data_IF_141980512961
#
_entry.id   IF_141980512961
#
_cell.length_a   1.000
_cell.length_b   1.000
_cell.length_c   1.000
_cell.angle_alpha   90.00
_cell.angle_beta   90.00
_cell.angle_gamma   90.00
#
_symmetry.space_group_name_H-M   'P 1'
#
loop_
_entity.id
_entity.type
_entity.pdbx_description
1 polymer ?
#
# COMPACT_ATOMS: atom_id res chain seq x y z
N UNK A 1 -18.22 -64.07 -10.67
CA UNK A 1 -18.94 -62.76 -10.62
C UNK A 1 -17.39 -62.02 -9.93
N UNK A 2 -17.89 -60.74 -10.42
CA UNK A 2 -17.05 -59.51 -9.94
C UNK A 2 -17.77 -58.67 -9.82
N UNK A 3 -18.27 -58.22 -8.84
CA UNK A 3 -19.18 -56.89 -8.40
C UNK A 3 -17.94 -55.67 -8.97
N UNK A 4 -18.65 -54.48 -10.00
CA UNK A 4 -18.22 -53.72 -10.21
C UNK A 4 -19.09 -52.26 -9.14
N UNK A 5 -17.92 -52.20 -7.86
CA UNK A 5 -18.76 -50.79 -7.03
C UNK A 5 -18.55 -49.78 -7.76
N UNK A 6 -19.08 -48.78 -8.14
CA UNK A 6 -19.52 -47.72 -8.32
C UNK A 6 -19.08 -46.41 -7.23
N UNK A 7 -18.29 -45.97 -7.14
CA UNK A 7 -17.81 -44.46 -6.16
C UNK A 7 -19.06 -43.48 -6.56
N UNK A 8 -19.88 -43.16 -6.44
CA UNK A 8 -20.27 -41.91 -6.98
C UNK A 8 -19.33 -40.80 -5.87
N UNK A 9 -18.21 -39.60 -6.76
CA UNK A 9 -17.71 -38.36 -6.15
C UNK A 9 -18.73 -37.75 -6.42
N UNK A 10 -19.39 -37.42 -5.31
CA UNK A 10 -20.12 -35.76 -5.08
C UNK A 10 -19.01 -34.82 -5.47
N UNK A 11 -19.21 -34.32 -6.64
CA UNK A 11 -18.30 -32.47 -7.01
C UNK A 11 -19.41 -31.45 -6.00
N UNK A 12 -18.56 -31.12 -4.83
CA UNK A 12 -19.54 -30.32 -4.33
C UNK A 12 -18.91 -28.76 -4.74
N UNK A 13 -19.73 -27.99 -5.78
CA UNK A 13 -19.60 -27.08 -6.85
C UNK A 13 -19.83 -25.79 -5.73
N UNK A 14 -18.76 -25.46 -5.17
CA UNK A 14 -18.46 -24.15 -4.18
C UNK A 14 -18.79 -23.40 -5.41
N UNK A 15 -20.45 -22.61 -5.43
CA UNK A 15 -20.91 -21.92 -5.63
C UNK A 15 -20.51 -20.48 -5.19
N UNK A 16 -19.18 -19.88 -5.68
CA UNK A 16 -18.45 -18.57 -5.19
C UNK A 16 -19.96 -17.42 -5.52
N UNK A 17 -20.38 -17.12 -4.49
CA UNK A 17 -21.97 -16.03 -4.72
C UNK A 17 -20.84 -14.98 -5.42
N UNK A 18 -21.10 -14.08 -6.88
CA UNK A 18 -20.23 -12.91 -6.88
C UNK A 18 -20.85 -12.26 -6.43
N UNK A 19 -20.98 -11.74 -5.37
CA UNK A 19 -21.38 -10.48 -4.65
C UNK A 19 -22.03 -9.40 -5.48
N UNK A 20 -23.57 -9.36 -5.61
CA UNK A 20 -23.48 -8.13 -6.64
C UNK A 20 -22.89 -7.07 -6.19
N UNK A 21 -22.12 -6.60 -6.81
CA UNK A 21 -21.44 -4.87 -7.16
C UNK A 21 -22.71 -4.67 -6.05
N UNK A 22 -22.40 -3.81 -4.67
CA UNK A 22 -23.41 -3.37 -4.21
C UNK A 22 -23.42 -1.85 -4.95
N UNK A 23 -25.14 -1.67 -4.91
CA UNK A 23 -25.40 -0.53 -5.43
C UNK A 23 -24.16 0.62 -5.27
N UNK A 24 -24.25 0.95 -6.38
CA UNK A 24 -23.16 1.95 -6.22
C UNK A 24 -23.45 3.46 -5.25
N UNK A 25 -23.02 3.44 -4.31
CA UNK A 25 -23.29 4.16 -3.18
C UNK A 25 -24.12 5.41 -4.02
N UNK A 26 -25.27 5.52 -3.92
CA UNK A 26 -25.85 7.07 -4.18
C UNK A 26 -25.53 8.33 -2.93
N UNK A 27 -24.13 8.35 -3.19
CA UNK A 27 -23.49 9.45 -2.18
C UNK A 27 -23.49 10.94 -2.86
N UNK A 28 -23.76 11.73 -2.17
CA UNK A 28 -23.21 13.67 -2.86
C UNK A 28 -22.08 13.44 -3.14
N UNK A 29 -21.26 12.38 -3.75
CA UNK A 29 -19.78 12.13 -3.98
C UNK A 29 -19.95 12.58 -6.07
N UNK A 30 -19.01 13.46 -6.35
CA UNK A 30 -19.59 13.48 -7.47
C UNK A 30 -18.14 13.03 -8.61
N UNK A 31 -17.56 12.50 -7.89
CA UNK A 31 -16.08 12.40 -8.57
C UNK A 31 -15.17 11.37 -7.90
N UNK A 32 -14.33 11.59 -8.15
CA UNK A 32 -12.94 10.62 -7.98
C UNK A 32 -11.73 11.55 -8.04
N UNK A 33 -10.96 11.69 -6.71
CA UNK A 33 -9.84 12.04 -6.53
C UNK A 33 -8.82 10.84 -6.96
N UNK A 34 -7.51 11.06 -7.56
CA UNK A 34 -6.71 9.99 -7.87
C UNK A 34 -5.16 11.06 -6.86
N UNK A 35 -4.65 10.50 -6.46
CA UNK A 35 -3.05 10.97 -5.66
C UNK A 35 -2.11 9.67 -6.60
N UNK A 36 -1.19 10.57 -6.82
CA UNK A 36 -0.19 10.31 -7.97
C UNK A 36 1.25 10.58 -7.86
N UNK A 37 2.18 10.82 -8.66
CA UNK A 37 3.31 10.80 -9.39
C UNK A 37 3.55 10.26 -10.88
N UNK A 38 4.87 10.97 -10.63
CA UNK A 38 5.77 10.47 -12.19
C UNK A 38 6.72 10.46 -12.07
N UNK A 39 7.74 9.75 -12.26
CA UNK A 39 9.35 9.34 -12.61
C UNK A 39 10.13 10.72 -12.82
N UNK A 40 9.62 11.40 -14.24
CA UNK A 40 9.74 12.89 -14.34
C UNK A 40 9.58 13.70 -13.52
N UNK A 41 8.77 13.75 -12.45
CA UNK A 41 7.89 14.92 -11.45
C UNK A 41 7.62 14.07 -9.83
N UNK A 42 8.76 13.42 -9.24
CA UNK A 42 8.67 12.71 -7.95
C UNK A 42 7.92 13.76 -7.12
N UNK A 43 6.83 13.74 -7.52
CA UNK A 43 6.34 14.99 -6.50
C UNK A 43 4.54 14.44 -6.86
N UNK A 44 4.19 15.29 -5.05
CA UNK A 44 2.21 14.70 -5.85
C UNK A 44 1.61 15.37 -6.41
N UNK A 45 1.06 14.86 -7.38
CA UNK A 45 0.58 15.27 -8.90
C UNK A 45 -1.26 14.77 -8.53
N UNK A 46 -2.34 15.51 -8.79
CA UNK A 46 -3.81 15.00 -8.48
C UNK A 46 -4.28 14.73 -10.09
N UNK A 47 -4.94 14.05 -10.19
CA UNK A 47 -5.82 14.01 -11.29
C UNK A 47 -7.58 14.11 -10.53
N UNK A 48 -8.52 14.46 -11.24
CA UNK A 48 -9.73 14.26 -10.62
C UNK A 48 -10.40 13.79 -12.17
N UNK A 49 -11.44 12.82 -11.59
CA UNK A 49 -12.63 12.67 -12.54
C UNK A 49 -13.27 13.19 -13.18
N UNK A 50 -13.50 13.24 -14.69
CA UNK A 50 -15.01 14.02 -15.39
C UNK A 50 -15.96 13.38 -15.01
N UNK A 51 -16.56 14.07 -13.90
CA UNK A 51 -18.31 13.51 -13.44
C UNK A 51 -17.72 12.67 -12.54
N UNK A 52 -18.99 11.30 -11.88
CA UNK A 52 -18.18 10.31 -11.72
C UNK A 52 -18.34 9.06 -12.82
N UNK A 53 -17.00 9.34 -13.24
CA UNK A 53 -16.53 8.10 -14.04
C UNK A 53 -14.74 7.70 -13.65
N UNK A 54 -14.58 6.75 -13.64
CA UNK A 54 -13.74 6.06 -13.30
C UNK A 54 -13.12 5.80 -13.99
N UNK A 55 -12.34 5.95 -15.06
CA UNK A 55 -11.94 6.06 -16.47
C UNK A 55 -11.47 7.28 -17.21
N UNK A 56 -12.14 8.21 -16.97
CA UNK A 56 -12.07 9.31 -17.48
C UNK A 56 -11.50 10.76 -16.34
N UNK A 57 -10.28 10.70 -16.34
CA UNK A 57 -9.54 11.63 -15.45
C UNK A 57 -8.65 12.94 -16.11
N UNK A 58 -8.80 14.07 -15.71
CA UNK A 58 -8.09 14.76 -16.01
C UNK A 58 -6.82 15.77 -14.69
N UNK A 59 -5.93 16.47 -15.12
CA UNK A 59 -4.86 17.05 -14.70
C UNK A 59 -5.70 18.23 -13.47
N UNK A 60 -5.44 17.93 -12.19
CA UNK A 60 -5.08 19.40 -12.04
C UNK A 60 -3.80 20.26 -11.80
N UNK A 61 -4.37 21.42 -11.16
CA UNK A 61 -2.98 22.52 -11.34
C UNK A 61 -2.20 22.47 -12.87
N UNK A 62 -2.77 21.96 -13.92
CA UNK A 62 -2.49 22.28 -15.07
C UNK A 62 -1.05 21.03 -15.23
N UNK A 63 -1.58 19.78 -14.43
CA UNK A 63 -0.31 18.47 -14.18
C UNK A 63 0.59 19.19 -13.58
N UNK A 64 1.04 20.28 -13.08
CA UNK A 64 2.13 20.40 -12.05
C UNK A 64 1.92 19.80 -10.89
N UNK A 65 2.69 19.92 -10.34
CA UNK A 65 2.74 19.30 -8.64
C UNK A 65 1.98 20.14 -7.61
N UNK A 66 1.10 19.23 -6.92
CA UNK A 66 0.35 20.05 -5.92
C UNK A 66 1.13 20.23 -4.80
N UNK A 67 2.06 18.98 -3.91
CA UNK A 67 2.76 19.19 -2.95
C UNK A 67 4.27 18.85 -3.33
N UNK A 68 5.49 18.65 -2.84
CA UNK A 68 6.46 18.60 -3.10
C UNK A 68 7.22 18.45 -1.33
N UNK A 69 8.22 17.22 -1.37
CA UNK A 69 8.90 17.36 -0.33
C UNK A 69 9.57 17.90 -0.16
N UNK A 70 10.16 18.50 1.06
CA UNK A 70 11.29 19.39 1.46
C UNK A 70 12.19 18.75 2.34
N UNK A 71 12.10 17.39 3.11
CA UNK A 71 12.89 16.11 3.77
C UNK A 71 13.13 15.03 2.95
N UNK A 72 13.96 14.10 3.72
CA UNK A 72 14.51 13.15 3.40
C UNK A 72 15.31 13.10 1.81
N UNK A 73 14.97 12.26 0.60
CA UNK A 73 15.41 12.53 -0.72
C UNK A 73 14.83 13.74 -1.35
N UNK A 74 13.62 14.11 -0.93
CA UNK A 74 12.94 15.64 -1.24
C UNK A 74 12.10 15.09 -2.97
N UNK A 75 12.22 13.99 -3.00
CA UNK A 75 11.32 13.38 -3.91
C UNK A 75 10.42 12.17 -3.39
N UNK A 76 9.48 11.82 -4.34
CA UNK A 76 8.04 10.54 -3.41
C UNK A 76 7.69 10.07 -4.79
N UNK A 77 7.47 8.33 -3.89
CA UNK A 77 6.74 7.97 -4.51
C UNK A 77 5.60 7.08 -4.06
N UNK A 78 4.83 6.60 -4.60
CA UNK A 78 3.68 5.48 -4.34
C UNK A 78 2.49 6.11 -3.15
N UNK A 79 2.34 7.36 -3.48
CA UNK A 79 1.22 8.39 -2.79
C UNK A 79 0.03 7.50 -2.09
N UNK A 80 0.16 7.60 -1.16
CA UNK A 80 -1.12 7.21 -0.48
C UNK A 80 -2.49 8.34 -0.05
N UNK A 81 -3.52 8.69 -0.37
CA UNK A 81 -4.26 9.30 0.29
C UNK A 81 -5.11 8.48 1.50
N UNK A 82 -5.30 9.10 3.22
CA UNK A 82 -6.03 8.42 3.59
C UNK A 82 -6.74 9.52 4.74
N UNK A 83 -7.58 8.98 5.29
CA UNK A 83 -9.07 9.63 6.42
C UNK A 83 -9.79 8.85 7.54
N UNK A 84 -9.48 9.45 8.64
CA UNK A 84 -10.65 8.60 9.20
C UNK A 84 -12.16 8.40 8.94
N UNK A 85 -13.32 7.68 9.29
CA UNK A 85 -14.75 7.47 9.35
C UNK A 85 -15.15 8.76 9.27
N UNK A 86 -15.06 9.98 10.11
CA UNK A 86 -15.32 11.14 9.72
C UNK A 86 -15.50 12.32 8.67
N UNK A 87 -14.03 11.98 7.67
CA UNK A 87 -13.82 13.00 6.77
C UNK A 87 -13.28 13.94 7.75
N UNK A 88 -12.65 14.15 8.62
CA UNK A 88 -11.92 15.17 9.47
C UNK A 88 -10.82 15.82 9.25
N UNK A 89 -10.27 15.23 9.04
CA UNK A 89 -8.76 14.54 8.97
C UNK A 89 -8.16 13.95 7.48
N UNK A 90 -7.11 14.44 6.93
CA UNK A 90 -6.56 13.81 5.82
C UNK A 90 -4.97 13.93 5.77
N UNK A 91 -4.78 12.62 5.71
CA UNK A 91 -3.02 12.44 5.77
C UNK A 91 -2.93 11.71 3.96
N UNK A 92 -1.91 12.45 3.31
CA UNK A 92 -1.17 12.33 2.40
C UNK A 92 0.48 11.61 2.90
N UNK A 93 0.28 10.34 2.55
CA UNK A 93 2.00 9.41 2.95
C UNK A 93 2.39 8.89 1.63
N UNK A 94 3.85 9.00 1.74
CA UNK A 94 4.30 8.77 0.41
C UNK A 94 6.07 7.53 0.71
N UNK A 95 6.13 6.94 0.05
CA UNK A 95 7.51 6.53 -0.06
C UNK A 95 8.37 7.77 -0.25
N UNK A 96 9.44 8.02 0.61
CA UNK A 96 10.77 9.06 0.46
C UNK A 96 12.00 7.94 -0.59
N UNK A 97 11.56 8.67 -1.99
CA UNK A 97 12.67 8.14 -3.09
C UNK A 97 12.81 9.42 -4.09
N UNK A 98 14.12 9.26 -4.06
CA UNK A 98 14.67 10.08 -5.66
C UNK A 98 15.07 8.84 -5.98
N UNK A 99 14.60 8.54 -7.80
CA UNK A 99 15.07 7.49 -8.56
C UNK A 99 16.25 8.57 -9.41
N UNK A 100 16.15 9.42 -9.69
CA UNK A 100 16.72 10.75 -10.21
C UNK A 100 18.16 11.15 -9.77
N UNK A 101 18.50 10.65 -8.54
CA UNK A 101 19.48 11.30 -8.07
C UNK A 101 20.69 10.69 -8.65
N UNK A 102 21.81 11.36 -8.20
CA UNK A 102 23.03 10.77 -8.73
C UNK A 102 23.15 10.25 -7.95
N UNK A 103 23.67 8.68 -8.55
CA UNK A 103 24.48 7.59 -7.73
C UNK A 103 23.29 6.32 -7.42
N UNK A 104 21.97 6.69 -8.17
CA UNK A 104 20.88 6.14 -7.78
C UNK A 104 21.00 4.50 -8.21
N UNK A 105 20.72 3.63 -7.30
CA UNK A 105 20.54 2.35 -7.98
C UNK A 105 19.71 1.38 -7.12
N UNK A 106 18.99 0.30 -8.18
CA UNK A 106 17.93 -0.42 -7.33
C UNK A 106 18.27 -0.89 -5.75
N UNK A 107 19.68 -1.75 -6.40
CA UNK A 107 20.53 -2.46 -5.35
C UNK A 107 20.31 -1.45 -4.20
N UNK A 108 21.37 -0.42 -3.89
CA UNK A 108 20.72 0.77 -3.06
C UNK A 108 20.06 1.18 -2.63
N UNK A 109 18.34 1.49 -3.41
CA UNK A 109 17.69 1.60 -2.60
C UNK A 109 17.14 0.81 -2.31
N UNK A 110 17.25 -0.57 -1.97
CA UNK A 110 16.63 -1.53 -1.72
C UNK A 110 17.38 -2.05 -0.32
N UNK A 111 18.84 -1.89 -0.35
CA UNK A 111 19.59 -1.46 0.58
C UNK A 111 20.12 -0.81 1.88
N UNK A 112 19.87 0.62 1.47
CA UNK A 112 20.14 1.47 1.86
C UNK A 112 19.19 2.83 1.82
N UNK A 113 17.86 2.71 1.32
CA UNK A 113 16.95 3.34 1.11
C UNK A 113 16.46 4.45 2.54
N UNK A 114 15.45 5.03 2.19
CA UNK A 114 14.86 5.62 3.53
C UNK A 114 14.21 4.45 4.16
N UNK A 115 14.20 4.53 5.39
CA UNK A 115 13.54 3.78 6.76
C UNK A 115 11.67 4.39 7.13
N UNK A 116 11.49 5.70 6.10
CA UNK A 116 10.49 6.79 6.60
C UNK A 116 9.92 6.62 5.48
N UNK A 117 8.40 7.50 6.18
CA UNK A 117 7.23 7.67 5.06
C UNK A 117 7.62 9.15 5.25
N UNK A 118 7.32 10.08 4.21
CA UNK A 118 6.83 11.22 3.68
C UNK A 118 5.38 11.79 4.15
N UNK A 119 5.25 12.67 5.52
CA UNK A 119 3.66 12.96 5.80
C UNK A 119 3.24 13.97 5.33
N UNK A 120 1.72 14.56 5.10
CA UNK A 120 1.36 15.27 4.84
C UNK A 120 0.33 15.56 5.46
N UNK A 121 -0.09 16.49 6.21
CA UNK A 121 -1.85 16.71 7.41
C UNK A 121 -2.43 18.00 6.36
N UNK A 122 -3.75 17.44 5.73
CA UNK A 122 -4.90 18.95 6.03
C UNK A 122 -6.55 17.99 6.74
N UNK A 123 -6.68 18.88 6.63
CA UNK A 123 -8.23 19.11 7.44
C UNK A 123 -9.76 19.07 6.48
N UNK A 124 -9.23 19.69 5.31
CA UNK A 124 -9.98 20.22 4.46
C UNK A 124 -9.59 20.20 2.79
N UNK A 125 -8.56 19.12 3.01
CA UNK A 125 -8.08 18.41 1.74
C UNK A 125 -7.67 19.59 0.52
N UNK A 126 -7.88 21.37 0.94
CA UNK A 126 -6.90 22.52 0.42
C UNK A 126 -5.48 23.05 0.78
N UNK A 127 -5.93 22.98 2.54
CA UNK A 127 -4.39 23.45 2.81
C UNK A 127 -3.74 22.59 3.81
N UNK A 128 -2.71 22.18 3.31
CA UNK A 128 -1.86 21.45 3.64
C UNK A 128 -0.60 21.44 4.59
N UNK A 129 -0.11 20.96 5.70
CA UNK A 129 0.78 20.95 6.27
C UNK A 129 2.12 21.42 5.48
N UNK A 130 3.25 21.66 5.82
CA UNK A 130 4.66 21.05 5.40
C UNK A 130 4.78 19.84 5.74
N UNK A 131 5.98 18.78 4.53
CA UNK A 131 5.72 17.15 4.53
C UNK A 131 6.75 17.41 6.14
N UNK A 132 6.56 16.01 6.65
CA UNK A 132 7.74 15.72 7.41
C UNK A 132 7.76 14.31 7.32
N UNK A 133 9.17 13.67 7.87
CA UNK A 133 9.59 12.45 7.66
C UNK A 133 9.50 11.83 9.04
N UNK A 134 8.76 10.60 8.67
CA UNK A 134 8.87 9.44 10.26
C UNK A 134 9.40 8.25 9.92
N UNK A 135 10.43 8.54 10.60
CA UNK A 135 11.02 6.97 10.82
C UNK A 135 10.14 5.88 11.32
N UNK A 136 9.85 5.14 10.60
CA UNK A 136 8.65 3.89 11.09
C UNK A 136 9.44 2.38 11.13
N UNK A 137 10.73 2.48 10.32
CA UNK A 137 11.17 1.00 11.01
C UNK A 137 12.78 1.45 11.53
N UNK A 138 13.00 0.23 12.24
CA UNK A 138 14.50 -0.35 12.36
C UNK A 138 16.17 0.04 11.83
N UNK A 139 17.22 0.32 12.09
CA UNK A 139 17.97 0.85 11.33
C UNK A 139 18.30 -1.17 10.56
N UNK A 140 18.05 -2.19 11.34
CA UNK A 140 18.00 -3.57 10.58
C UNK A 140 17.45 -3.08 8.99
N UNK A 141 16.10 -1.92 8.48
CA UNK A 141 15.46 -2.31 7.61
C UNK A 141 16.14 -1.73 6.31
N UNK A 142 16.16 -2.11 5.11
CA UNK A 142 16.76 -1.82 4.15
C UNK A 142 16.01 -0.26 3.47
N UNK A 143 14.68 -0.63 3.55
CA UNK A 143 14.03 0.65 3.10
C UNK A 143 12.41 0.46 3.64
N UNK A 144 11.62 1.40 3.80
CA UNK A 144 10.43 1.63 3.70
C UNK A 144 9.54 1.87 2.49
N UNK A 145 8.58 0.91 1.80
CA UNK A 145 8.12 1.21 0.47
C UNK A 145 6.86 1.50 0.53
N UNK A 146 6.11 2.25 -0.50
CA UNK A 146 4.74 1.79 -0.83
C UNK A 146 3.03 2.37 0.35
N UNK A 147 3.92 3.35 1.11
CA UNK A 147 2.87 3.25 2.38
C UNK A 147 1.42 3.03 2.13
N UNK A 148 0.12 1.98 2.58
CA UNK A 148 -1.21 2.23 2.93
C UNK A 148 -1.21 2.67 3.86
N UNK A 149 -2.89 2.94 4.43
CA UNK A 149 -3.24 3.11 5.82
C UNK A 149 -5.00 2.78 5.29
N UNK A 150 -5.56 1.85 6.45
CA UNK A 150 -6.50 1.42 7.53
C UNK A 150 -7.07 2.46 8.11
N UNK A 151 -8.06 3.23 8.61
CA UNK A 151 -8.64 3.93 9.53
C UNK A 151 -9.27 2.73 10.33
N UNK A 152 -8.95 2.47 11.61
CA UNK A 152 -10.02 1.39 12.64
C UNK A 152 -10.92 1.98 13.57
N UNK A 153 -12.15 2.28 13.43
CA UNK A 153 -13.15 2.98 14.23
C UNK A 153 -12.97 2.62 15.61
N UNK A 154 -12.59 1.44 15.42
CA UNK A 154 -12.87 0.46 16.83
C UNK A 154 -11.95 1.44 17.99
N UNK A 155 -10.40 1.14 17.54
CA UNK A 155 -9.45 2.06 18.21
C UNK A 155 -8.79 3.46 18.47
N UNK A 156 -9.89 3.82 17.04
CA UNK A 156 -9.78 5.37 16.79
C UNK A 156 -8.23 5.78 16.63
N UNK A 157 -7.22 5.08 16.15
CA UNK A 157 -6.39 4.91 14.76
C UNK A 157 -6.26 4.19 13.39
N UNK A 158 -4.90 4.81 13.01
CA UNK A 158 -4.89 4.02 11.75
C UNK A 158 -3.53 2.89 11.66
N UNK A 159 -3.67 1.90 11.00
CA UNK A 159 -3.01 0.86 10.70
C UNK A 159 -2.68 1.25 9.45
N UNK A 160 -0.95 1.25 9.67
CA UNK A 160 -0.31 1.76 8.19
C UNK A 160 0.41 0.64 8.24
N UNK A 161 0.64 0.38 6.68
CA UNK A 161 1.64 -0.53 6.06
C UNK A 161 2.70 -0.63 5.08
N UNK A 162 3.55 -1.57 5.20
CA UNK A 162 4.46 -0.73 4.19
C UNK A 162 5.10 -1.93 3.41
N UNK A 163 6.21 -2.11 2.25
CA UNK A 163 6.88 -3.24 2.49
C UNK A 163 8.28 -3.00 2.49
N UNK A 164 9.17 -3.93 3.23
CA UNK A 164 10.55 -4.07 3.73
C UNK A 164 11.30 -5.10 3.66
N UNK A 165 12.63 -4.59 3.62
CA UNK A 165 13.46 -6.05 3.73
C UNK A 165 14.36 -6.26 5.20
N UNK A 166 15.20 -6.79 6.00
CA UNK A 166 15.66 -6.61 6.90
C UNK A 166 17.29 -7.46 6.88
N UNK A 167 18.01 -6.75 7.33
CA UNK A 167 19.06 -7.20 7.42
C UNK A 167 19.47 -8.09 9.15
N UNK A 168 20.61 -8.66 8.93
CA UNK A 168 20.92 -9.31 10.25
C UNK A 168 21.17 -7.78 11.13
N UNK A 169 21.38 -8.15 12.65
CA UNK A 169 21.54 -6.60 13.67
C UNK A 169 22.62 -6.49 13.59
N UNK A 170 24.08 -7.17 13.43
CA UNK A 170 24.92 -7.12 12.69
C UNK A 170 25.85 -6.34 11.95
N UNK A 171 24.82 -6.66 10.99
CA UNK A 171 25.62 -5.95 9.60
C UNK A 171 24.53 -4.55 9.32
N UNK A 172 25.29 -3.71 9.66
CA UNK A 172 24.87 -2.06 9.96
C UNK A 172 25.10 -1.81 8.43
N UNK A 173 25.98 -2.07 7.65
CA UNK A 173 26.44 -1.83 6.03
C UNK A 173 25.49 -2.13 5.08
N UNK A 174 24.37 -2.80 5.79
CA UNK A 174 23.65 -4.05 4.47
C UNK A 174 23.94 -4.68 3.40
N UNK A 175 24.99 -5.14 3.94
CA UNK A 175 26.26 -5.86 2.81
C UNK A 175 26.04 -7.14 2.66
N UNK A 176 25.65 -7.83 3.97
CA UNK A 176 25.01 -9.22 3.76
C UNK A 176 23.57 -9.35 3.10
N UNK A 177 23.17 -10.84 3.17
CA UNK A 177 22.10 -11.67 2.39
C UNK A 177 21.06 -10.85 3.48
N UNK A 178 20.00 -10.29 2.79
CA UNK A 178 18.96 -9.71 3.35
C UNK A 178 18.11 -10.71 3.57
N UNK A 179 16.10 -10.78 4.34
CA UNK A 179 15.10 -11.18 4.16
C UNK A 179 14.51 -11.42 2.72
N UNK A 180 13.20 -11.86 2.47
CA UNK A 180 12.75 -11.33 1.34
C UNK A 180 11.74 -10.03 1.76
N UNK A 181 11.44 -9.16 1.06
CA UNK A 181 10.47 -8.39 1.06
C UNK A 181 9.23 -8.71 1.52
N UNK A 182 8.95 -8.18 2.78
CA UNK A 182 7.54 -8.46 3.65
C UNK A 182 6.62 -7.73 3.71
N UNK A 183 5.25 -7.47 4.24
CA UNK A 183 4.37 -6.24 4.36
C UNK A 183 4.44 -6.13 5.89
N UNK A 184 4.51 -5.12 6.62
CA UNK A 184 5.19 -4.70 7.74
C UNK A 184 4.00 -3.85 8.05
N UNK A 185 3.54 -3.36 9.52
CA UNK A 185 2.62 -2.70 9.95
C UNK A 185 3.09 -1.60 11.18
N UNK A 186 2.55 -0.74 11.23
CA UNK A 186 2.60 -0.25 12.70
C UNK A 186 0.88 0.67 13.07
N UNK A 187 1.18 1.15 14.25
CA UNK A 187 -0.38 1.47 14.35
C UNK A 187 -0.33 3.90 14.40
N UNK A 188 -0.93 4.02 14.31
CA UNK A 188 -0.75 6.11 14.85
C UNK A 188 -2.41 6.48 14.84
N UNK A 189 -1.93 7.30 15.74
CA UNK A 189 -2.80 8.58 15.59
C UNK A 189 -3.38 9.57 14.42
N UNK A 190 -2.06 10.10 14.59
CA UNK A 190 -1.66 11.47 14.05
C UNK A 190 -0.39 11.50 13.15
N UNK A 191 -0.09 10.42 12.32
CA UNK A 191 1.21 10.24 11.75
C UNK A 191 2.64 10.64 11.92
N UNK A 192 2.05 10.97 13.49
CA UNK A 192 3.84 11.89 13.95
C UNK A 192 4.23 10.52 15.54
N UNK A 193 3.14 10.12 15.95
CA UNK A 193 3.75 9.16 16.91
C UNK A 193 3.34 7.71 16.27
N UNK A 194 4.53 6.27 15.70
CA UNK A 194 3.93 5.22 15.45
C UNK A 194 4.28 4.52 16.59
N UNK A 195 3.78 3.38 16.98
CA UNK A 195 3.30 1.57 17.93
C UNK A 195 4.99 1.31 16.87
N UNK A 196 5.82 0.46 17.60
CA UNK A 196 6.60 -0.70 17.29
C UNK A 196 6.40 -1.16 16.19
N UNK A 197 7.20 -1.21 14.67
CA UNK A 197 6.93 -1.85 13.66
C UNK A 197 6.80 -3.55 14.20
N UNK A 198 5.76 -4.61 13.43
CA UNK A 198 5.46 -5.81 13.44
C UNK A 198 5.61 -6.66 12.27
N UNK A 199 5.46 -7.34 11.80
CA UNK A 199 5.21 -8.44 10.84
C UNK A 199 3.78 -8.35 10.30
N UNK A 200 3.49 -8.18 9.73
CA UNK A 200 1.80 -8.29 8.86
C UNK A 200 1.54 -9.26 7.99
N UNK A 201 2.31 -9.97 7.19
CA UNK A 201 2.76 -10.63 6.18
C UNK A 201 4.03 -11.03 5.81
N UNK A 202 4.54 -12.46 5.87
CA UNK A 202 5.34 -12.78 5.07
C UNK A 202 4.79 -14.70 4.51
N UNK A 203 5.30 -14.60 3.09
CA UNK A 203 5.01 -15.64 2.96
C UNK A 203 6.29 -16.80 2.23
N UNK A 204 6.09 -17.59 2.45
CA UNK A 204 7.19 -18.37 2.23
C UNK A 204 8.16 -18.89 0.98
N UNK A 205 9.33 -18.32 0.55
CA UNK A 205 9.99 -17.88 -0.73
C UNK A 205 9.42 -16.66 -1.60
N UNK A 206 8.47 -15.77 -1.58
CA UNK A 206 7.76 -15.25 -2.20
C UNK A 206 7.80 -13.83 -1.48
N UNK A 207 8.59 -12.85 -1.87
CA UNK A 207 9.14 -11.56 -1.69
C UNK A 207 7.42 -10.47 -1.93
N UNK A 208 7.56 -9.79 -0.87
CA UNK A 208 5.51 -9.13 -1.35
C UNK A 208 6.07 -7.34 -1.17
N UNK A 209 5.78 -7.14 -1.70
CA UNK A 209 5.13 -5.17 -2.09
C UNK A 209 4.00 -5.04 -2.30
N UNK A 210 3.70 -3.55 -2.51
CA UNK A 210 2.55 -2.47 -2.59
C UNK A 210 1.30 -3.59 -2.00
N UNK A 211 0.65 -2.96 -0.61
CA UNK A 211 -0.14 -4.11 -0.07
C UNK A 211 -1.24 -3.61 0.19
N UNK A 212 -2.36 -3.47 -0.57
CA UNK A 212 -3.53 -2.94 -0.37
C UNK A 212 -4.79 -3.14 0.54
N UNK A 213 -5.86 -2.65 1.13
CA UNK A 213 -6.98 -2.96 1.60
C UNK A 213 -7.75 -2.21 0.98
N UNK A 214 -9.48 -3.10 0.67
CA UNK A 214 -10.17 -2.53 0.39
C UNK A 214 -11.52 -2.58 0.68
N UNK A 215 -12.02 -2.02 1.15
CA UNK A 215 -13.29 -1.58 1.94
C UNK A 215 -14.63 -2.78 1.39
N UNK A 216 -15.39 -3.73 1.34
CA UNK A 216 -16.07 -3.68 0.45
C UNK A 216 -17.40 -3.36 0.79
N UNK A 217 -18.00 -2.47 1.61
CA UNK A 217 -18.90 -2.35 2.16
C UNK A 217 -19.79 -2.71 3.07
N UNK A 218 -19.47 -3.72 3.54
CA UNK A 218 -19.92 -4.52 4.34
C UNK A 218 -19.08 -4.58 5.88
N UNK A 219 -19.69 -4.70 6.82
CA UNK A 219 -18.82 -4.28 8.60
C UNK A 219 -18.02 -6.27 8.24
N UNK A 220 -16.46 -5.52 8.71
CA UNK A 220 -15.60 -6.97 8.47
C UNK A 220 -15.32 -7.82 6.81
N UNK A 221 -15.80 -6.65 5.89
CA UNK A 221 -15.52 -7.41 3.91
C UNK A 221 -14.50 -6.76 3.74
N UNK A 222 -13.57 -7.06 3.44
CA UNK A 222 -12.42 -6.38 2.73
C UNK A 222 -11.82 -7.43 1.69
N UNK A 223 -11.14 -6.74 0.56
CA UNK A 223 -10.17 -7.17 -0.22
C UNK A 223 -9.14 -6.73 0.43
N UNK A 224 -7.86 -7.67 0.04
CA UNK A 224 -6.87 -7.56 0.32
C UNK A 224 -6.25 -7.62 -1.01
N UNK A 225 -5.05 -6.40 -1.81
CA UNK A 225 -4.46 -6.98 -3.01
C UNK A 225 -2.88 -7.20 -2.27
N UNK A 226 -1.74 -7.72 -3.15
CA UNK A 226 -0.88 -8.37 -2.64
C UNK A 226 -0.15 -8.20 -4.15
N UNK A 227 1.27 -7.12 -4.43
CA UNK A 227 2.34 -7.89 -5.27
C UNK A 227 2.96 -8.82 -5.09
N UNK A 228 3.47 -9.76 -5.68
CA UNK A 228 5.11 -10.70 -5.96
C UNK A 228 5.76 -9.70 -6.55
N UNK A 229 6.90 -9.08 -5.31
CA UNK A 229 8.46 -9.04 -6.34
C UNK A 229 9.00 -10.00 -6.93
N UNK A 230 9.27 -9.28 -8.58
CA UNK A 230 10.28 -10.70 -9.24
C UNK A 230 11.65 -10.31 -8.58
N UNK A 231 12.39 -10.80 -7.87
CA UNK A 231 13.96 -10.80 -8.15
C UNK A 231 14.46 -10.19 -9.26
N UNK A 232 15.49 -9.63 -9.58
CA UNK A 232 16.04 -9.66 -10.81
C UNK A 232 16.97 -10.48 -11.37
N UNK A 233 16.65 -11.16 -12.40
CA UNK A 233 17.27 -12.82 -12.69
C UNK A 233 16.62 -14.01 -12.89
N UNK A 234 15.31 -14.29 -12.63
CA UNK A 234 14.76 -15.51 -12.94
C UNK A 234 13.85 -14.72 -13.79
N UNK A 235 13.19 -16.22 -14.61
CA UNK A 235 12.24 -16.46 -15.59
C UNK A 235 11.25 -15.92 -15.21
N UNK A 236 10.31 -14.66 -16.21
CA UNK A 236 9.44 -14.14 -16.12
C UNK A 236 8.30 -15.59 -16.97
N UNK A 237 7.52 -15.90 -15.17
CA UNK A 237 6.45 -16.89 -15.68
C UNK A 237 5.38 -15.68 -16.62
N UNK A 238 5.31 -16.15 -17.30
CA UNK A 238 4.27 -14.82 -18.46
C UNK A 238 2.66 -15.18 -17.82
N UNK A 239 2.40 -15.23 -16.74
CA UNK A 239 1.17 -15.34 -15.96
C UNK A 239 1.50 -13.13 -15.15
N UNK A 240 1.35 -12.39 -15.63
CA UNK A 240 1.55 -10.92 -16.12
C UNK A 240 0.72 -10.04 -15.15
N UNK A 241 -0.18 -11.17 -14.55
CA UNK A 241 -1.48 -10.62 -13.54
C UNK A 241 -1.35 -10.98 -11.80
N UNK A 242 -0.14 -10.56 -11.44
CA UNK A 242 -0.53 -10.81 -9.93
C UNK A 242 -1.08 -9.79 -8.90
N UNK A 243 -2.22 -9.76 -9.65
CA UNK A 243 -3.65 -9.15 -8.29
C UNK A 243 -4.31 -10.18 -8.18
N UNK A 244 -3.81 -10.88 -7.22
CA UNK A 244 -4.78 -12.00 -6.54
C UNK A 244 -5.56 -11.81 -5.38
N UNK A 245 -7.07 -11.31 -5.71
CA UNK A 245 -8.08 -11.23 -4.49
C UNK A 245 -7.88 -12.23 -3.82
N UNK A 246 -7.05 -12.48 -2.54
CA UNK A 246 -7.05 -13.45 -1.70
C UNK A 246 -8.25 -13.45 -1.26
N UNK A 247 -9.12 -14.61 -1.10
CA UNK A 247 -10.44 -14.25 0.23
C UNK A 247 -11.17 -13.59 0.69
N UNK A 248 -12.20 -13.10 0.72
CA UNK A 248 -13.10 -11.75 1.72
C UNK A 248 -12.60 -12.23 3.14
N UNK A 249 -11.91 -11.56 3.77
CA UNK A 249 -10.91 -11.28 5.22
C UNK A 249 -12.34 -11.88 6.02
N UNK A 250 -12.90 -12.34 6.71
CA UNK A 250 -13.69 -13.05 7.43
C UNK A 250 -13.09 -12.72 9.05
N UNK A 251 -12.13 -12.47 8.95
CA UNK A 251 -10.85 -11.92 9.96
C UNK A 251 -10.50 -10.68 10.24
N UNK A 252 -10.90 -9.58 9.87
CA UNK A 252 -10.34 -8.23 10.18
C UNK A 252 -11.66 -8.43 11.23
N UNK A 253 -11.96 -8.80 12.31
CA UNK A 253 -12.45 -9.32 13.42
C UNK A 253 -11.23 -9.22 14.64
N UNK A 254 -10.95 -8.18 14.84
CA UNK A 254 -10.21 -7.35 15.23
C UNK A 254 -8.69 -7.51 15.46
N UNK A 255 -7.87 -6.56 15.40
CA UNK A 255 -6.42 -6.32 15.47
C UNK A 255 -6.29 -6.61 16.94
#
# INVERSE_FOLDING_TARGET
MRALSWFLAAAAAVLGSASPTAPRQASNFVGYLVSTFSDLNPRVQWHLSNGNSATSFRFLNRGNAVLASTVGTKAVRDIYLTTNSARSEYFLIATDLDINAPGFSWDWATRKGSRGIVVWKSNNLVNWSKSSLQIVEADTAGMVWAPSAVWDDATAQYYVFWASRHYASRDLGHTGPASLDSIRYATTKDFTSFSKPRDYLALPGTPLIDQEFQYLGTPGAWARFLKRDHPTGLPRDDDGRALRVLDPCSRMATF
#
